data_IF_882602506146
#
_entry.id   IF_882602506146
#
_cell.length_a   1.000
_cell.length_b   1.000
_cell.length_c   1.000
_cell.angle_alpha   90.00
_cell.angle_beta   90.00
_cell.angle_gamma   90.00
#
_symmetry.space_group_name_H-M   'P 1'
#
loop_
_entity.id
_entity.type
_entity.pdbx_description
1 polymer ?
#
# COMPACT_ATOMS: atom_id res chain seq x y z
N UNK A 1 -18.61 17.72 -26.93
CA UNK A 1 -18.19 17.74 -25.47
C UNK A 1 -16.69 17.70 -25.82
N UNK A 2 -15.43 18.58 -25.60
CA UNK A 2 -14.11 18.62 -25.85
C UNK A 2 -13.54 17.65 -24.67
N UNK A 3 -13.19 16.44 -25.00
CA UNK A 3 -12.47 15.83 -24.00
C UNK A 3 -11.43 16.03 -23.83
N UNK A 4 -10.94 17.02 -23.64
CA UNK A 4 -9.77 17.21 -23.56
C UNK A 4 -8.48 15.78 -23.07
N UNK A 5 -7.36 15.70 -23.87
CA UNK A 5 -6.79 14.40 -23.54
C UNK A 5 -6.09 14.85 -22.92
N UNK A 6 -5.68 14.48 -21.21
CA UNK A 6 -4.35 14.80 -20.42
C UNK A 6 -3.35 14.00 -20.66
N UNK A 7 -2.10 14.90 -21.03
CA UNK A 7 -0.98 13.87 -21.25
C UNK A 7 0.12 14.36 -20.05
N UNK A 8 1.11 13.37 -19.86
CA UNK A 8 1.63 13.29 -18.59
C UNK A 8 3.03 12.21 -19.62
N UNK A 9 4.35 12.75 -18.92
CA UNK A 9 5.56 11.32 -19.71
C UNK A 9 5.06 10.08 -18.65
N UNK A 10 4.84 10.43 -17.35
CA UNK A 10 4.71 8.87 -16.32
C UNK A 10 3.80 9.16 -16.32
N UNK A 11 2.35 7.74 -16.18
CA UNK A 11 1.39 7.53 -15.48
C UNK A 11 1.54 6.92 -14.64
N UNK A 12 1.99 6.88 -13.15
CA UNK A 12 1.52 6.21 -12.25
C UNK A 12 0.25 5.61 -11.67
N UNK A 13 0.62 4.45 -11.72
CA UNK A 13 -0.87 3.80 -11.69
C UNK A 13 -0.86 3.05 -9.30
N UNK A 14 -1.61 3.58 -8.43
CA UNK A 14 -1.93 2.99 -7.30
C UNK A 14 -0.87 4.62 -6.58
N UNK A 15 -1.66 5.50 -5.88
CA UNK A 15 -0.64 6.28 -4.36
C UNK A 15 -0.52 5.90 -3.52
N UNK A 16 -0.03 4.18 -3.53
CA UNK A 16 0.39 3.83 -2.23
C UNK A 16 2.04 3.85 -1.86
N UNK A 17 3.17 3.24 -1.20
CA UNK A 17 4.11 3.54 -0.74
C UNK A 17 4.80 3.61 -2.40
N UNK A 18 4.91 2.62 -2.98
CA UNK A 18 5.66 2.61 -4.22
C UNK A 18 5.24 2.77 -5.58
N UNK A 19 4.14 3.89 -5.52
CA UNK A 19 3.96 5.01 -6.31
C UNK A 19 3.88 6.40 -5.99
N UNK A 20 4.14 6.46 -4.88
CA UNK A 20 4.50 7.89 -4.15
C UNK A 20 5.85 7.96 -4.41
N UNK A 21 6.75 6.98 -3.98
CA UNK A 21 8.48 7.01 -4.43
C UNK A 21 8.60 6.72 -5.85
N UNK A 22 7.65 5.81 -6.52
CA UNK A 22 8.27 6.25 -7.88
C UNK A 22 7.94 7.65 -8.91
N UNK A 23 6.69 7.89 -8.37
CA UNK A 23 6.34 9.36 -9.00
C UNK A 23 7.27 10.41 -8.64
N UNK A 24 7.64 10.68 -7.36
CA UNK A 24 8.84 11.37 -6.37
C UNK A 24 10.17 11.69 -7.10
N UNK A 25 11.08 10.32 -7.50
CA UNK A 25 11.93 10.02 -8.09
C UNK A 25 11.75 10.70 -10.05
N UNK A 26 10.91 10.48 -10.34
CA UNK A 26 10.47 10.71 -11.48
C UNK A 26 10.48 12.16 -11.68
N UNK A 27 9.86 12.81 -10.75
CA UNK A 27 9.64 14.40 -10.90
C UNK A 27 11.09 15.11 -10.34
N UNK A 28 12.10 14.35 -9.70
CA UNK A 28 13.48 15.08 -9.49
C UNK A 28 14.11 14.73 -10.68
N UNK A 29 13.74 13.65 -11.83
CA UNK A 29 14.57 13.57 -12.76
C UNK A 29 13.86 14.73 -14.13
N UNK A 30 12.70 15.53 -13.51
CA UNK A 30 12.38 16.46 -14.51
C UNK A 30 11.37 15.98 -15.21
N UNK A 31 10.77 14.69 -15.47
CA UNK A 31 9.58 14.12 -15.77
C UNK A 31 8.10 14.31 -15.28
N UNK A 32 7.58 14.88 -16.10
CA UNK A 32 6.17 15.16 -15.28
C UNK A 32 5.19 13.89 -15.73
N UNK A 33 4.79 13.52 -13.95
CA UNK A 33 4.28 12.40 -13.70
C UNK A 33 2.71 12.84 -13.50
N UNK A 34 1.45 12.00 -13.50
CA UNK A 34 0.02 11.76 -13.05
C UNK A 34 0.26 10.58 -12.41
N UNK A 35 -0.26 10.47 -10.95
CA UNK A 35 -1.00 9.46 -10.01
C UNK A 35 -2.20 9.34 -10.20
N UNK A 36 -3.10 8.23 -10.71
CA UNK A 36 -3.72 7.67 -10.54
C UNK A 36 -4.31 6.81 -9.31
N UNK A 37 -5.26 6.79 -8.57
CA UNK A 37 -5.54 6.24 -7.58
C UNK A 37 -7.29 5.73 -7.27
N UNK A 38 -7.58 5.24 -7.27
CA UNK A 38 -9.32 4.35 -7.17
C UNK A 38 -10.04 4.81 -5.28
N UNK A 39 -9.06 4.88 -4.81
CA UNK A 39 -9.27 5.42 -3.45
C UNK A 39 -9.69 6.58 -3.32
N UNK A 40 -10.53 7.18 -2.37
CA UNK A 40 -10.78 8.35 -1.80
C UNK A 40 -9.26 9.21 -1.01
N UNK A 41 -8.63 8.55 -1.05
CA UNK A 41 -7.47 9.03 -0.35
C UNK A 41 -6.04 8.35 -0.41
N UNK A 42 -4.86 9.22 -0.50
CA UNK A 42 -3.45 8.06 -0.78
C UNK A 42 -3.35 7.49 0.34
N UNK A 43 -2.07 6.32 -0.20
CA UNK A 43 -2.10 5.35 1.11
C UNK A 43 -1.92 3.89 0.67
N UNK A 44 -3.12 3.46 0.11
CA UNK A 44 -3.27 2.21 -0.07
C UNK A 44 -3.53 1.43 1.32
N UNK A 45 -2.71 0.82 1.60
CA UNK A 45 -2.68 -0.31 2.57
C UNK A 45 -2.04 0.86 4.01
N UNK A 46 -1.19 1.83 3.84
CA UNK A 46 -0.85 2.56 5.03
C UNK A 46 -2.11 3.86 5.36
N UNK A 47 -3.29 3.30 4.85
CA UNK A 47 -4.96 4.16 5.58
C UNK A 47 -4.68 3.84 6.60
N UNK A 48 -5.96 5.17 7.58
CA UNK A 48 -5.85 5.51 8.54
C UNK A 48 -7.42 5.59 8.24
N UNK A 49 -8.41 5.20 9.39
CA UNK A 49 -9.82 5.70 9.71
C UNK A 49 -9.86 6.43 10.47
N UNK A 50 -11.17 7.29 10.50
CA UNK A 50 -11.90 8.22 11.85
C UNK A 50 -13.10 7.64 11.92
N UNK A 51 -13.40 7.17 13.01
CA UNK A 51 -15.01 6.99 13.40
C UNK A 51 -14.93 7.37 14.63
N UNK A 52 -16.29 8.10 14.59
CA UNK A 52 -16.68 8.88 16.04
C UNK A 52 -15.83 9.86 17.12
N UNK A 53 -14.58 10.35 16.44
CA UNK A 53 -13.51 10.50 17.31
C UNK A 53 -12.45 9.95 17.23
N UNK A 54 -12.64 8.87 17.19
CA UNK A 54 -11.31 7.65 17.45
C UNK A 54 -10.46 7.46 15.84
N UNK A 55 -9.28 7.57 16.59
CA UNK A 55 -8.33 7.33 14.76
C UNK A 55 -7.50 6.08 15.02
N UNK A 56 -8.15 5.10 14.00
CA UNK A 56 -7.43 3.83 13.81
C UNK A 56 -6.28 3.62 12.97
N UNK A 57 -4.94 2.97 12.88
CA UNK A 57 -4.51 2.37 11.91
C UNK A 57 -4.84 1.25 11.57
N UNK A 58 -5.41 0.47 10.51
CA UNK A 58 -6.43 -0.55 9.92
C UNK A 58 -5.75 -1.35 8.68
N UNK A 59 -4.67 -0.75 8.53
CA UNK A 59 -4.00 -1.10 7.76
C UNK A 59 -2.39 -1.71 8.42
N UNK A 60 -1.18 -0.87 7.77
CA UNK A 60 0.01 -1.13 8.40
C UNK A 60 -0.25 -0.47 9.98
N UNK A 61 0.22 -0.93 10.94
CA UNK A 61 0.78 -0.49 11.99
C UNK A 61 1.77 0.36 12.34
N UNK A 62 2.84 0.19 11.30
CA UNK A 62 3.98 0.49 11.52
C UNK A 62 5.25 0.04 9.99
N UNK A 63 6.19 0.16 10.66
CA UNK A 63 7.00 -0.40 9.74
C UNK A 63 8.43 -0.19 10.34
N UNK A 64 9.32 -1.38 9.48
CA UNK A 64 10.85 -1.26 9.57
C UNK A 64 11.55 -0.35 8.90
N UNK A 65 12.59 0.26 9.59
CA UNK A 65 14.15 0.59 8.21
C UNK A 65 15.37 0.05 8.42
N UNK A 66 15.99 -0.64 7.57
CA UNK A 66 17.34 -1.13 8.03
C UNK A 66 17.48 -2.17 7.11
N UNK A 67 16.91 -2.68 6.15
CA UNK A 67 17.17 -3.45 4.84
C UNK A 67 18.31 -3.13 3.93
N UNK A 68 19.66 -3.28 3.90
CA UNK A 68 20.52 -3.34 3.77
C UNK A 68 20.34 -3.05 2.22
N UNK A 69 19.21 -4.06 1.31
CA UNK A 69 19.10 -3.63 0.02
C UNK A 69 18.31 -2.37 -0.10
N UNK A 70 17.13 -1.89 0.69
CA UNK A 70 16.31 -0.72 0.63
C UNK A 70 17.40 0.32 1.23
N UNK A 71 18.48 0.27 1.39
CA UNK A 71 19.19 1.68 1.73
C UNK A 71 19.29 2.68 0.87
N UNK A 72 19.72 2.66 -0.34
CA UNK A 72 19.33 3.44 -1.78
C UNK A 72 17.97 4.31 -1.32
N UNK A 73 16.69 3.94 -0.26
CA UNK A 73 15.67 4.64 -0.78
C UNK A 73 15.85 5.86 0.19
N UNK A 74 16.50 5.29 1.41
CA UNK A 74 16.87 6.66 2.23
C UNK A 74 15.46 7.45 2.99
N UNK A 75 14.33 6.15 3.04
CA UNK A 75 12.99 6.41 3.62
C UNK A 75 12.82 7.12 4.75
N UNK A 76 13.82 6.88 5.98
CA UNK A 76 13.64 7.90 6.82
C UNK A 76 13.99 9.70 7.26
N UNK A 77 14.77 9.40 5.98
CA UNK A 77 15.44 10.66 5.54
C UNK A 77 14.23 11.60 4.57
N UNK A 78 13.27 10.97 3.93
CA UNK A 78 12.46 11.25 3.52
C UNK A 78 11.25 11.45 3.91
N UNK A 79 11.19 10.90 4.75
CA UNK A 79 9.78 11.36 5.41
C UNK A 79 9.92 12.15 6.84
N UNK A 80 11.42 12.47 7.49
CA UNK A 80 11.52 13.08 8.54
C UNK A 80 10.48 13.73 9.24
N UNK A 81 9.98 14.31 9.96
CA UNK A 81 8.83 14.42 10.79
C UNK A 81 7.57 13.72 10.53
N UNK A 82 7.02 13.20 9.59
CA UNK A 82 6.38 12.15 9.41
C UNK A 82 6.28 10.98 9.74
N UNK A 83 6.85 10.69 10.75
CA UNK A 83 7.35 9.54 11.13
C UNK A 83 7.98 9.64 12.58
N UNK A 84 7.68 8.74 13.64
CA UNK A 84 8.36 8.86 15.07
C UNK A 84 8.28 7.26 15.32
N UNK A 85 9.57 6.90 16.04
CA UNK A 85 9.96 5.98 16.91
C UNK A 85 8.87 4.99 17.22
N UNK A 86 8.81 3.61 17.10
CA UNK A 86 7.70 2.94 17.71
C UNK A 86 7.42 1.54 17.44
N UNK A 87 8.11 0.70 19.12
CA UNK A 87 8.54 -0.69 19.04
C UNK A 87 6.83 -1.36 19.74
N UNK A 88 6.47 -1.98 18.75
CA UNK A 88 5.00 -2.43 19.10
C UNK A 88 5.09 -3.59 20.02
N UNK A 89 5.75 -4.48 19.33
CA UNK A 89 5.95 -5.64 20.73
C UNK A 89 7.82 -5.37 21.05
N UNK A 90 8.28 -5.38 22.15
CA UNK A 90 9.53 -5.64 22.34
C UNK A 90 9.94 -6.97 22.06
N UNK A 91 9.12 -7.71 22.36
CA UNK A 91 9.66 -9.27 22.18
C UNK A 91 10.12 -9.41 20.57
N UNK A 92 9.18 -9.13 20.13
CA UNK A 92 9.97 -8.88 18.20
C UNK A 92 10.90 -7.84 18.10
N UNK A 93 11.78 -7.89 18.92
CA UNK A 93 12.61 -6.71 18.20
C UNK A 93 13.79 -7.54 17.60
N UNK A 94 14.25 -6.87 16.54
CA UNK A 94 15.22 -7.64 15.26
C UNK A 94 16.43 -6.91 15.07
N UNK A 95 17.48 -7.54 15.89
CA UNK A 95 18.66 -6.50 15.61
C UNK A 95 19.14 -5.92 14.08
N UNK A 96 19.02 -4.61 14.60
CA UNK A 96 19.44 -3.70 12.68
C UNK A 96 18.49 -2.88 12.30
N UNK A 97 17.41 -3.04 12.89
CA UNK A 97 16.09 -2.92 12.13
C UNK A 97 15.20 -1.64 13.30
N UNK A 98 14.82 -0.62 12.62
CA UNK A 98 14.53 0.65 13.41
C UNK A 98 12.77 0.45 12.90
N UNK A 99 12.60 0.59 14.02
CA UNK A 99 10.53 1.09 14.06
C UNK A 99 10.06 2.19 14.10
N UNK A 100 8.94 2.46 12.92
CA UNK A 100 8.61 3.41 13.26
C UNK A 100 7.22 3.33 12.87
N UNK A 101 5.84 4.20 13.31
CA UNK A 101 4.90 4.63 13.15
C UNK A 101 4.67 6.04 12.37
N UNK A 102 3.43 6.11 11.70
CA UNK A 102 3.67 7.17 11.03
C UNK A 102 2.81 8.40 12.11
N UNK A 103 2.52 9.38 11.65
CA UNK A 103 2.68 10.81 12.58
C UNK A 103 1.72 11.83 11.49
N UNK A 104 0.86 12.05 11.72
CA UNK A 104 0.12 11.79 13.16
C UNK A 104 -0.52 10.36 12.85
N UNK A 105 -0.80 9.90 12.58
CA UNK A 105 -1.13 8.45 11.62
C UNK A 105 -0.22 7.73 10.33
N UNK A 106 -0.72 6.65 10.60
CA UNK A 106 0.09 5.86 9.07
C UNK A 106 -0.68 6.01 7.54
N UNK A 107 -1.63 7.01 7.62
CA UNK A 107 -2.21 7.84 6.52
C UNK A 107 -0.83 9.00 6.18
N UNK A 108 -0.53 9.61 7.67
CA UNK A 108 -0.15 10.69 7.27
C UNK A 108 1.78 10.78 6.73
N UNK A 109 2.35 9.43 6.34
CA UNK A 109 2.93 8.87 5.59
C UNK A 109 3.31 9.32 3.79
N UNK A 110 1.81 8.54 4.15
CA UNK A 110 1.53 8.70 2.23
C UNK A 110 1.65 10.42 2.02
N UNK A 111 0.30 11.25 3.17
CA UNK A 111 0.60 12.11 2.70
C UNK A 111 1.74 13.47 2.31
N UNK A 112 2.44 12.92 3.31
CA UNK A 112 3.54 13.93 3.76
C UNK A 112 4.29 13.68 1.79
N UNK A 113 4.55 12.20 1.73
CA UNK A 113 5.05 11.60 0.28
C UNK A 113 4.70 12.23 -0.98
N UNK A 114 3.13 12.47 -0.91
CA UNK A 114 2.35 13.45 -1.62
C UNK A 114 2.16 14.67 -2.16
N UNK A 115 3.04 15.00 -1.15
CA UNK A 115 3.29 16.77 -1.50
C UNK A 115 4.24 17.55 -2.37
N UNK A 116 3.39 17.99 -3.53
CA UNK A 116 3.93 18.58 -4.63
C UNK A 116 3.88 17.42 -5.91
N UNK A 117 2.98 15.80 -5.49
CA UNK A 117 3.23 15.45 -6.89
C UNK A 117 1.89 15.41 -7.02
N UNK A 118 1.17 15.58 -8.79
CA UNK A 118 -0.64 15.69 -9.31
C UNK A 118 -1.04 13.97 -8.94
N UNK A 119 -1.84 13.73 -8.17
CA UNK A 119 -2.70 12.80 -7.76
C UNK A 119 -4.15 13.08 -7.84
N UNK A 120 -4.62 12.48 -8.78
CA UNK A 120 -5.71 12.44 -8.94
C UNK A 120 -6.56 10.91 -8.22
N UNK A 121 -7.10 11.13 -7.12
CA UNK A 121 -8.29 10.07 -6.22
C UNK A 121 -9.32 9.95 -7.12
N UNK A 122 -9.97 8.80 -6.59
CA UNK A 122 -11.40 7.87 -7.15
C UNK A 122 -11.26 7.75 -8.84
N UNK A 123 -9.84 7.24 -9.18
CA UNK A 123 -9.63 7.63 -10.69
C UNK A 123 -9.34 5.89 -10.63
N UNK A 124 -10.18 5.47 -10.84
CA UNK A 124 -9.52 3.69 -11.59
C UNK A 124 -10.01 3.81 -12.73
N UNK A 125 -8.78 2.91 -13.38
CA UNK A 125 -8.28 2.81 -14.81
C UNK A 125 -9.65 1.36 -14.65
N UNK A 126 -9.78 1.50 -16.14
CA UNK A 126 -10.87 0.89 -17.03
C UNK A 126 -9.96 -0.43 -18.40
N UNK A 127 -8.97 0.63 -18.73
CA UNK A 127 -8.22 0.01 -19.61
C UNK A 127 -7.06 0.73 -19.66
N UNK A 128 -5.98 0.25 -20.45
CA UNK A 128 -4.53 0.46 -21.07
C UNK A 128 -4.16 -0.17 -21.71
N UNK A 129 -3.95 0.53 -23.05
CA UNK A 129 -3.99 0.47 -24.66
C UNK A 129 -2.79 1.28 -25.27
N UNK A 130 -1.93 0.56 -26.23
CA UNK A 130 -0.91 1.69 -26.92
C UNK A 130 -1.83 2.15 -28.30
N UNK A 131 -1.07 3.32 -28.25
CA UNK A 131 -1.22 4.16 -29.48
C UNK A 131 -0.16 4.37 -30.22
N UNK A 132 0.50 3.71 -31.35
CA UNK A 132 1.92 4.33 -31.42
C UNK A 132 2.79 4.12 -30.49
N UNK A 133 3.16 5.02 -30.02
CA UNK A 133 4.80 4.62 -29.03
C UNK A 133 4.56 5.02 -27.71
N UNK A 134 2.69 5.44 -27.08
CA UNK A 134 2.22 5.66 -26.31
C UNK A 134 0.81 4.72 -25.42
N UNK A 135 0.95 4.81 -23.66
CA UNK A 135 -0.02 3.97 -23.41
C UNK A 135 -1.43 5.06 -23.21
N UNK A 136 -2.23 4.46 -23.63
CA UNK A 136 -3.90 5.50 -23.46
C UNK A 136 -4.41 4.84 -22.56
N UNK A 137 -4.71 5.31 -21.38
CA UNK A 137 -5.24 4.95 -20.09
C UNK A 137 -6.81 5.60 -19.91
N UNK A 138 -7.86 4.82 -19.84
CA UNK A 138 -9.07 5.48 -19.82
C UNK A 138 -9.59 4.88 -18.25
N UNK A 139 -10.09 6.33 -17.72
CA UNK A 139 -10.51 5.74 -16.28
C UNK A 139 -11.80 5.29 -16.36
N UNK A 140 -12.37 5.39 -15.13
CA UNK A 140 -13.98 4.96 -14.83
C UNK A 140 -14.88 5.94 -15.41
N UNK A 141 -14.85 7.10 -15.00
CA UNK A 141 -15.81 8.13 -15.71
C UNK A 141 -15.33 8.24 -16.73
N UNK A 142 -14.29 7.35 -17.87
CA UNK A 142 -14.78 7.65 -19.57
C UNK A 142 -13.52 9.10 -20.09
N UNK A 143 -12.80 9.34 -18.79
CA UNK A 143 -11.53 10.43 -19.44
C UNK A 143 -10.44 9.64 -19.75
N UNK A 144 -9.48 10.18 -20.69
CA UNK A 144 -8.26 9.84 -21.13
C UNK A 144 -7.17 9.92 -20.77
N UNK A 145 -5.99 9.18 -20.10
CA UNK A 145 -4.70 9.91 -19.98
C UNK A 145 -3.57 9.45 -20.94
N UNK A 146 -3.00 10.20 -21.95
CA UNK A 146 -2.02 9.65 -22.07
C UNK A 146 -1.06 9.57 -21.47
N UNK A 147 0.21 8.66 -21.84
CA UNK A 147 1.52 8.59 -21.47
C UNK A 147 2.11 7.66 -21.95
N UNK A 148 4.09 8.32 -22.10
CA UNK A 148 4.76 7.76 -22.82
C UNK A 148 5.47 6.76 -21.80
N UNK A 149 5.00 6.44 -20.92
CA UNK A 149 5.52 5.13 -19.78
C UNK A 149 4.45 4.98 -19.13
N UNK A 150 4.28 3.82 -17.94
CA UNK A 150 3.16 3.29 -17.07
C UNK A 150 4.24 2.59 -16.05
N UNK A 151 3.42 3.30 -14.82
CA UNK A 151 4.07 2.04 -14.21
C UNK A 151 2.77 1.35 -13.26
N UNK A 152 2.59 -0.08 -12.85
CA UNK A 152 1.79 -0.47 -12.20
C UNK A 152 1.41 -0.94 -10.60
N UNK A 153 1.52 -0.56 -9.71
CA UNK A 153 1.71 -0.13 -8.17
C UNK A 153 0.66 -0.90 -7.64
N UNK A 154 -0.51 -1.38 -7.96
CA UNK A 154 -1.48 -2.26 -6.93
C UNK A 154 -0.91 -3.83 -7.09
N UNK A 155 -1.83 -4.07 -5.82
CA UNK A 155 -1.04 -5.47 -5.96
C UNK A 155 -1.69 -6.39 -7.27
N UNK A 156 -0.63 -7.55 -7.42
CA UNK A 156 -0.39 -8.16 -8.92
C UNK A 156 -1.57 -8.61 -9.62
N UNK A 157 -2.31 -9.15 -8.87
CA UNK A 157 -3.83 -9.64 -9.30
C UNK A 157 -4.76 -8.69 -10.01
N UNK A 158 -4.51 -7.60 -9.10
CA UNK A 158 -5.22 -6.39 -9.84
C UNK A 158 -4.66 -5.88 -11.14
N UNK A 159 -3.22 -5.48 -10.97
CA UNK A 159 -2.86 -5.29 -12.16
C UNK A 159 -2.64 -6.06 -13.32
N UNK A 160 -2.59 -6.96 -13.13
CA UNK A 160 -3.37 -8.29 -14.45
C UNK A 160 -4.31 -8.23 -14.64
N UNK A 161 -5.23 -7.92 -13.61
CA UNK A 161 -6.90 -7.89 -14.26
C UNK A 161 -6.77 -6.72 -15.26
N UNK A 162 -6.03 -5.61 -14.65
CA UNK A 162 -6.27 -4.53 -16.13
C UNK A 162 -5.68 -4.42 -16.81
N UNK A 163 -4.26 -5.71 -17.24
CA UNK A 163 -3.63 -5.69 -18.64
C UNK A 163 -4.69 -6.95 -19.38
N UNK A 164 -5.27 -7.71 -18.89
CA UNK A 164 -6.16 -8.64 -19.02
C UNK A 164 -7.29 -8.07 -20.04
N UNK A 165 -7.74 -7.44 -19.04
CA UNK A 165 -9.26 -6.40 -19.62
C UNK A 165 -8.74 -5.79 -20.75
N UNK A 166 -7.57 -4.62 -20.96
CA UNK A 166 -6.80 -4.52 -22.10
C UNK A 166 -6.73 -5.08 -23.19
N UNK A 167 -6.63 -6.51 -22.88
CA UNK A 167 -6.13 -7.17 -23.95
C UNK A 167 -4.52 -7.04 -24.13
N UNK A 168 -3.50 -6.42 -23.12
CA UNK A 168 -2.28 -6.34 -23.08
C UNK A 168 -1.57 -7.54 -22.85
N UNK A 169 -1.23 -8.11 -23.94
CA UNK A 169 -0.23 -9.95 -24.10
C UNK A 169 0.91 -9.42 -23.40
N UNK A 170 1.40 -10.65 -22.21
CA UNK A 170 2.20 -10.32 -21.19
C UNK A 170 3.54 -11.58 -21.79
N UNK A 171 4.81 -11.59 -21.98
CA UNK A 171 5.11 -12.40 -22.51
C UNK A 171 5.20 -13.78 -21.34
N UNK A 172 5.03 -15.52 -21.98
CA UNK A 172 5.08 -15.89 -21.34
C UNK A 172 5.35 -16.24 -19.82
N UNK A 173 7.11 -16.36 -19.91
CA UNK A 173 8.07 -16.23 -18.89
C UNK A 173 7.28 -14.97 -17.79
N UNK A 174 7.04 -13.77 -18.07
CA UNK A 174 7.10 -13.01 -17.13
C UNK A 174 5.43 -13.05 -16.46
N UNK A 175 4.39 -13.39 -17.61
CA UNK A 175 3.26 -14.04 -17.28
C UNK A 175 3.07 -14.75 -15.54
N UNK A 176 4.32 -16.07 -15.79
CA UNK A 176 4.43 -17.21 -15.14
C UNK A 176 4.57 -16.60 -13.33
N UNK A 177 5.71 -15.70 -13.73
CA UNK A 177 6.53 -14.74 -12.46
C UNK A 177 5.30 -14.38 -11.72
N UNK A 178 4.74 -13.27 -12.74
CA UNK A 178 3.31 -12.60 -11.82
C UNK A 178 2.55 -13.37 -11.01
N UNK A 179 2.08 -14.42 -11.97
CA UNK A 179 0.95 -15.57 -11.32
C UNK A 179 1.50 -15.98 -10.49
N UNK A 180 2.47 -16.24 -9.99
CA UNK A 180 3.68 -17.37 -8.65
C UNK A 180 3.53 -15.84 -7.18
N UNK A 181 2.80 -14.77 -7.78
CA UNK A 181 2.83 -13.61 -6.64
C UNK A 181 1.71 -13.95 -5.80
N UNK A 182 1.73 -14.18 -4.71
CA UNK A 182 0.35 -14.79 -3.68
C UNK A 182 0.05 -13.93 -2.14
N UNK A 183 -0.87 -13.42 -2.19
CA UNK A 183 -1.42 -12.58 -1.56
C UNK A 183 -2.06 -13.02 -0.09
N UNK A 184 -2.25 -12.92 1.06
CA UNK A 184 -2.95 -13.27 2.29
C UNK A 184 -4.08 -12.44 2.69
N UNK A 185 -4.93 -12.84 2.98
CA UNK A 185 -6.31 -12.07 3.26
C UNK A 185 -6.22 -11.71 5.20
N UNK A 186 -6.34 -10.24 5.55
CA UNK A 186 -6.70 -9.66 6.54
C UNK A 186 -8.21 -9.36 6.61
N UNK A 187 -9.19 -9.64 7.82
CA UNK A 187 -9.77 -9.11 8.38
C UNK A 187 -9.47 -8.26 9.32
N UNK A 188 -9.51 -6.90 9.59
CA UNK A 188 -9.59 -6.11 10.42
C UNK A 188 -10.63 -5.71 11.33
N UNK A 189 -10.48 -5.75 12.74
CA UNK A 189 -11.64 -5.06 12.99
C UNK A 189 -11.11 -3.20 14.06
N UNK A 190 -11.92 -2.66 14.18
CA UNK A 190 -11.83 -1.02 14.52
C UNK A 190 -12.59 -1.29 15.87
N UNK A 191 -12.11 -1.44 16.89
CA UNK A 191 -13.23 -1.19 17.89
C UNK A 191 -13.28 -0.24 18.92
N UNK A 192 -14.00 0.66 19.09
CA UNK A 192 -13.72 1.68 20.62
C UNK A 192 -14.46 1.13 21.84
N UNK A 193 -13.28 1.60 22.33
CA UNK A 193 -13.58 0.64 23.54
C UNK A 193 -14.16 2.04 24.98
N UNK A 194 -15.02 1.57 26.03
CA UNK A 194 -15.95 2.25 26.94
C UNK A 194 -14.65 3.11 27.69
N UNK A 195 -13.52 2.32 27.96
CA UNK A 195 -12.02 2.75 28.68
C UNK A 195 -10.97 2.10 28.45
N UNK A 196 -9.63 2.24 29.05
CA UNK A 196 -8.51 1.61 28.89
C UNK A 196 -8.76 0.54 28.27
N UNK A 197 -7.66 0.22 27.41
CA UNK A 197 -7.28 -1.35 27.52
C UNK A 197 -6.07 -1.80 28.11
N UNK A 198 -6.25 -3.39 28.51
CA UNK A 198 -4.71 -4.12 28.55
C UNK A 198 -3.83 -4.29 28.03
N UNK A 199 -3.86 -3.69 26.96
CA UNK A 199 -2.71 -3.78 26.32
C UNK A 199 -1.26 -3.22 26.68
N UNK A 200 -0.04 -3.67 27.27
CA UNK A 200 0.78 -3.18 27.70
C UNK A 200 1.53 -1.84 26.78
N UNK A 201 2.33 -0.61 27.05
CA UNK A 201 2.68 0.10 26.39
C UNK A 201 3.83 -0.37 26.04
N UNK A 202 4.66 -0.01 24.63
CA UNK A 202 3.52 1.39 23.87
C UNK A 202 2.19 0.59 23.40
N UNK A 203 1.56 -0.33 23.18
CA UNK A 203 0.30 -0.25 22.73
C UNK A 203 0.44 -1.28 21.60
N UNK A 204 1.26 -1.75 21.23
CA UNK A 204 1.16 -3.22 20.51
C UNK A 204 1.39 -4.81 21.20
N UNK A 205 0.82 -5.66 20.54
CA UNK A 205 0.88 -7.26 20.49
C UNK A 205 1.09 -8.00 19.40
N UNK A 206 1.85 -9.18 19.81
CA UNK A 206 1.95 -10.08 18.41
C UNK A 206 1.50 -11.10 19.23
N UNK A 207 0.88 -12.21 18.52
CA UNK A 207 0.41 -13.03 19.22
C UNK A 207 0.67 -14.03 18.45
N UNK A 208 0.92 -15.59 18.68
CA UNK A 208 1.58 -16.98 17.85
C UNK A 208 0.31 -17.97 17.97
N UNK A 209 -0.53 -18.00 18.53
CA UNK A 209 -1.77 -18.50 18.36
C UNK A 209 -3.17 -18.33 18.71
N UNK A 210 -3.80 -18.78 18.36
CA UNK A 210 -5.60 -17.80 18.06
C UNK A 210 -5.62 -17.23 16.55
N UNK A 211 -6.93 -17.02 16.42
CA UNK A 211 -7.72 -16.17 15.35
C UNK A 211 -6.96 -15.19 14.88
N UNK A 212 -5.70 -14.20 16.08
CA UNK A 212 -5.26 -12.90 15.22
C UNK A 212 -4.25 -12.97 15.41
N UNK A 213 -3.16 -12.21 14.41
CA UNK A 213 -2.13 -11.83 14.46
C UNK A 213 -1.35 -10.85 15.44
N UNK A 214 -2.02 -9.93 15.85
CA UNK A 214 -1.55 -8.42 16.19
C UNK A 214 -2.84 -7.67 16.98
N UNK A 215 -2.69 -7.57 18.46
CA UNK A 215 -3.20 -5.97 18.45
C UNK A 215 -2.99 -5.12 18.91
N UNK A 216 -3.52 -3.84 18.42
CA UNK A 216 -2.53 -2.41 18.80
C UNK A 216 -3.39 -1.48 19.20
N UNK A 217 -3.55 -1.14 20.24
CA UNK A 217 -4.24 0.37 21.30
C UNK A 217 -3.72 1.54 20.57
N UNK A 218 -4.17 2.17 19.41
CA UNK A 218 -4.25 3.23 18.84
C UNK A 218 -4.03 4.30 20.09
N UNK A 219 -4.54 4.77 20.84
CA UNK A 219 -4.49 5.73 22.15
C UNK A 219 -2.45 5.28 22.62
N UNK A 220 -2.23 4.63 23.26
CA UNK A 220 -0.73 4.36 23.60
C UNK A 220 -0.18 4.27 22.37
N UNK A 221 -0.47 3.56 21.02
CA UNK A 221 0.36 4.27 19.79
C UNK A 221 0.69 5.69 19.76
N UNK A 222 -0.57 6.61 20.54
CA UNK A 222 -0.07 8.00 20.45
C UNK A 222 -1.04 8.87 18.77
N UNK A 223 -1.82 7.93 18.31
CA UNK A 223 -2.47 7.90 17.11
C UNK A 223 -3.75 8.56 17.15
N UNK A 224 -4.40 7.97 18.60
CA UNK A 224 -5.72 8.50 19.17
C UNK A 224 -5.97 9.15 20.40
N UNK A 225 -6.87 10.11 20.20
CA UNK A 225 -7.55 10.73 21.49
C UNK A 225 -8.18 9.81 22.38
N UNK A 226 -9.10 8.63 21.73
CA UNK A 226 -9.84 8.03 22.33
C UNK A 226 -9.02 6.42 22.68
N UNK A 227 -9.72 5.68 23.25
CA UNK A 227 -9.66 4.53 23.30
C UNK A 227 -10.02 3.72 22.13
N UNK A 228 -9.56 3.32 21.67
CA UNK A 228 -9.44 2.34 20.29
C UNK A 228 -8.39 1.29 20.24
N UNK A 229 -8.95 0.13 19.93
CA UNK A 229 -8.47 -0.83 19.49
C UNK A 229 -7.94 -1.53 18.16
N UNK A 230 -7.08 -1.77 17.09
CA UNK A 230 -7.37 -2.48 16.14
C UNK A 230 -7.08 -3.56 15.91
N UNK A 231 -7.90 -5.01 15.58
CA UNK A 231 -7.37 -6.45 15.75
C UNK A 231 -7.21 -6.62 14.46
N UNK A 232 -6.07 -7.23 14.19
CA UNK A 232 -6.07 -8.09 12.99
C UNK A 232 -6.02 -9.40 12.93
N UNK A 233 -6.90 -10.63 11.96
CA UNK A 233 -6.70 -11.10 11.95
C UNK A 233 -5.96 -12.42 11.31
N UNK A 234 -5.40 -13.55 11.27
CA UNK A 234 -4.71 -14.46 10.89
C UNK A 234 -5.22 -14.40 9.64
N UNK A 235 -4.18 -15.19 8.69
CA UNK A 235 -4.75 -15.65 7.08
C UNK A 235 -5.70 -16.61 6.84
N UNK A 236 -5.12 -17.51 7.76
CA UNK A 236 -6.09 -18.42 8.18
C UNK A 236 -7.60 -18.48 8.54
N UNK A 237 -7.77 -17.30 9.39
CA UNK A 237 -9.09 -17.08 10.14
C UNK A 237 -9.84 -16.08 8.57
N UNK A 238 -9.26 -15.21 8.19
CA UNK A 238 -9.52 -14.59 7.44
C UNK A 238 -9.96 -14.98 5.93
N UNK A 239 -9.44 -16.13 6.05
CA UNK A 239 -9.59 -16.74 4.57
C UNK A 239 -11.29 -18.09 4.43
N UNK A 240 -10.94 -18.51 5.91
CA UNK A 240 -12.65 -19.04 6.23
C UNK A 240 -13.37 -18.06 6.08
N UNK A 241 -12.92 -17.13 7.24
CA UNK A 241 -14.31 -16.13 6.87
C UNK A 241 -14.58 -14.70 6.12
N UNK A 242 -13.77 -15.35 5.29
CA UNK A 242 -13.69 -13.69 4.18
C UNK A 242 -15.40 -13.45 3.53
N UNK A 243 -16.29 -14.63 2.72
CA UNK A 243 -17.81 -14.84 2.53
C UNK A 243 -18.80 -14.69 3.65
N UNK A 244 -18.71 -15.29 4.95
CA UNK A 244 -19.24 -15.07 5.85
C UNK A 244 -19.76 -13.49 6.53
N UNK A 245 -20.51 -13.36 7.41
CA UNK A 245 -20.98 -12.27 7.65
C UNK A 245 -20.19 -11.23 8.86
N UNK A 246 -19.79 -10.56 8.49
CA UNK A 246 -18.70 -9.37 8.92
C UNK A 246 -18.89 -9.22 10.31
N UNK A 247 -20.04 -8.70 10.70
CA UNK A 247 -20.59 -8.70 12.31
C UNK A 247 -20.15 -10.17 13.30
N UNK A 248 -20.61 -11.10 12.65
CA UNK A 248 -20.62 -12.47 13.31
C UNK A 248 -18.57 -12.91 13.04
N UNK A 249 -17.88 -12.04 12.45
CA UNK A 249 -16.40 -12.61 12.29
C UNK A 249 -15.56 -11.44 13.32
N UNK A 250 -16.49 -10.26 13.68
CA UNK A 250 -16.05 -9.38 14.40
C UNK A 250 -15.90 -9.73 15.88
N UNK A 251 -17.24 -10.40 16.49
CA UNK A 251 -17.19 -11.27 17.21
C UNK A 251 -16.44 -11.98 17.75
N UNK A 252 -16.17 -13.12 16.91
CA UNK A 252 -15.35 -13.97 17.59
C UNK A 252 -14.02 -13.27 17.65
N UNK A 253 -13.37 -12.29 16.63
CA UNK A 253 -12.26 -11.69 16.75
C UNK A 253 -12.00 -10.99 18.41
N UNK A 254 -13.41 -9.56 18.79
CA UNK A 254 -13.15 -9.56 19.80
C UNK A 254 -13.34 -10.43 21.06
N UNK A 255 -14.34 -11.63 21.01
CA UNK A 255 -14.50 -12.70 21.84
C UNK A 255 -12.83 -12.89 22.27
N UNK A 256 -11.73 -13.34 21.10
CA UNK A 256 -10.34 -13.59 20.96
C UNK A 256 -10.17 -12.69 21.65
N UNK A 257 -10.29 -11.28 21.82
CA UNK A 257 -9.11 -10.52 22.26
C UNK A 257 -9.93 -10.03 23.50
N UNK A 258 -10.59 -10.80 24.49
CA UNK A 258 -11.42 -10.47 25.29
C UNK A 258 -10.31 -9.90 27.02
N UNK A 259 -9.29 -10.69 26.94
CA UNK A 259 -8.47 -10.62 27.83
C UNK A 259 -7.11 -9.21 28.03
N UNK A 260 -7.10 -8.58 26.15
CA UNK A 260 -6.59 -7.37 25.97
C UNK A 260 -7.53 -6.28 25.80
N UNK A 261 -8.60 -6.30 25.65
CA UNK A 261 -9.65 -4.64 25.84
C UNK A 261 -9.84 -4.34 26.98
N UNK A 262 -9.80 -5.09 28.31
CA UNK A 262 -10.31 -4.28 28.99
C UNK A 262 -11.12 -3.42 29.51
N UNK A 263 -11.78 -3.30 28.66
CA UNK A 263 -13.32 -2.37 28.73
C UNK A 263 -14.33 -3.04 28.20
N UNK A 264 -15.50 -2.80 27.99
CA UNK A 264 -16.82 -2.89 27.09
C UNK A 264 -16.41 -2.39 25.87
N UNK A 265 -17.16 -2.77 24.93
CA UNK A 265 -16.55 -2.66 23.28
C UNK A 265 -18.12 -1.86 23.13
N UNK A 266 -18.02 -0.41 22.88
CA UNK A 266 -18.95 0.77 22.62
C UNK A 266 -19.07 0.48 21.39
N UNK A 267 -18.26 0.25 20.14
CA UNK A 267 -18.63 0.46 18.65
C UNK A 267 -17.52 -0.23 17.86
N UNK A 268 -17.70 -0.76 16.55
CA UNK A 268 -16.62 -1.36 15.89
C UNK A 268 -17.05 -1.13 14.24
N UNK A 269 -16.48 -1.28 13.83
CA UNK A 269 -16.53 -1.64 12.41
C UNK A 269 -15.03 -2.97 11.66
N UNK A 270 -15.25 -3.20 10.96
CA UNK A 270 -14.57 -4.45 9.62
C UNK A 270 -14.19 -3.63 8.54
N UNK A 271 -12.74 -3.97 8.25
CA UNK A 271 -12.28 -4.21 6.58
C UNK A 271 -12.01 -5.21 6.40
N UNK A 272 -12.16 -5.61 5.63
CA UNK A 272 -11.58 -6.68 4.79
C UNK A 272 -10.26 -6.45 3.51
N UNK A 273 -8.69 -6.99 4.25
CA UNK A 273 -8.28 -6.70 2.76
C UNK A 273 -7.63 -7.59 2.34
N UNK A 274 -7.95 -7.87 0.98
CA UNK A 274 -8.40 -8.86 0.24
C UNK A 274 -6.66 -9.17 -0.40
N UNK A 275 -6.44 -8.32 -0.37
CA UNK A 275 -4.18 -8.30 -0.40
C UNK A 275 -3.66 -7.43 0.66
N UNK A 276 -3.34 -8.41 1.74
CA UNK A 276 -2.89 -7.58 2.74
C UNK A 276 -1.31 -7.61 2.27
N UNK A 277 -0.68 -8.72 3.06
CA UNK A 277 0.64 -8.76 2.68
C UNK A 277 0.92 -10.04 1.48
N UNK A 278 1.97 -9.55 0.58
CA UNK A 278 2.36 -10.74 -0.65
C UNK A 278 2.81 -12.18 1.01
N UNK A 279 2.54 -12.76 0.54
CA UNK A 279 2.84 -14.40 0.69
C UNK A 279 4.13 -15.16 -0.18
N UNK A 280 4.10 -14.52 -1.10
CA UNK A 280 4.81 -14.81 -2.68
C UNK A 280 5.40 -14.05 -3.20
N UNK A 281 6.91 -13.76 -3.04
CA UNK A 281 7.12 -12.42 -3.83
C UNK A 281 7.56 -12.97 -5.17
N UNK A 282 8.33 -12.19 -5.95
CA UNK A 282 9.24 -11.69 -6.77
C UNK A 282 10.42 -11.57 -6.10
N UNK A 283 11.51 -11.90 -6.53
CA UNK A 283 12.79 -11.72 -6.00
C UNK A 283 13.47 -10.27 -6.81
N UNK A 284 13.16 -10.16 -7.73
CA UNK A 284 13.23 -8.52 -8.57
C UNK A 284 12.78 -7.53 -7.67
N UNK A 285 13.60 -6.10 -7.49
CA UNK A 285 12.35 -5.32 -6.89
C UNK A 285 11.57 -4.75 -7.50
N UNK A 286 11.48 -4.55 -8.99
CA UNK A 286 10.30 -4.66 -10.16
C UNK A 286 10.60 -5.50 -11.27
N UNK A 287 9.78 -5.31 -12.13
CA UNK A 287 9.46 -5.86 -13.64
C UNK A 287 9.21 -5.14 -14.59
N UNK A 288 10.07 -4.78 -15.44
CA UNK A 288 9.69 -4.38 -17.05
C UNK A 288 9.02 -5.02 -17.88
N UNK A 289 7.79 -4.98 -18.05
CA UNK A 289 7.02 -5.68 -18.86
C UNK A 289 7.07 -5.46 -20.63
N UNK A 290 7.22 -4.24 -20.58
CA UNK A 290 7.55 -3.70 -22.31
C UNK A 290 8.62 -2.07 -22.06
N UNK A 291 9.48 -2.15 -23.56
CA UNK A 291 10.41 -1.00 -23.11
C UNK A 291 9.65 -0.44 -24.16
N UNK A 292 8.89 -0.39 -25.01
CA UNK A 292 8.29 0.50 -26.34
C UNK A 292 6.81 0.28 -26.44
N UNK A 293 5.96 0.91 -25.77
CA UNK A 293 6.05 2.26 -24.97
C UNK A 293 6.39 1.64 -23.83
N UNK A 294 7.08 2.13 -22.36
CA UNK A 294 7.70 1.62 -21.49
C UNK A 294 6.09 1.29 -20.45
N UNK A 295 6.32 -0.23 -19.77
CA UNK A 295 5.38 -0.71 -18.85
C UNK A 295 6.37 -1.37 -17.59
N UNK A 296 5.99 -0.86 -16.75
CA UNK A 296 6.53 -1.42 -15.41
C UNK A 296 5.73 -1.93 -14.35
N UNK A 297 5.66 -3.41 -13.55
CA UNK A 297 4.80 -3.39 -12.29
C UNK A 297 6.01 -3.43 -11.23
N UNK A 298 5.39 -2.94 -9.92
CA UNK A 298 6.10 -2.67 -8.98
C UNK A 298 4.94 -2.91 -7.74
N UNK A 299 6.07 -2.51 -5.94
CA UNK A 299 5.10 -2.56 -4.91
C UNK A 299 5.66 -4.24 -4.38
N UNK A 300 4.64 -3.94 -2.89
CA UNK A 300 5.11 -4.77 -2.33
C UNK A 300 5.40 -6.67 -2.13
N UNK A 301 4.79 -6.71 -3.63
CA UNK A 301 4.90 -8.07 -4.29
C UNK A 301 6.34 -8.57 -4.78
N UNK A 302 7.41 -7.43 -4.46
CA UNK A 302 8.81 -7.57 -5.82
C UNK A 302 9.74 -7.17 -4.47
N UNK A 303 10.92 -8.06 -4.61
CA UNK A 303 11.88 -7.82 -3.97
C UNK A 303 12.12 -7.22 -2.45
N UNK A 304 11.45 -7.50 -1.76
CA UNK A 304 11.53 -7.25 -0.17
C UNK A 304 9.66 -7.03 0.59
N UNK A 305 9.86 -7.19 1.60
CA UNK A 305 8.77 -7.03 2.66
C UNK A 305 8.34 -6.01 3.05
N UNK A 306 7.07 -5.38 3.06
CA UNK A 306 6.24 -4.25 3.88
C UNK A 306 6.22 -2.92 2.96
N UNK A 307 6.69 -2.02 3.78
CA UNK A 307 6.60 -0.55 3.86
C UNK A 307 8.21 -0.33 2.68
N UNK A 308 9.13 -0.87 3.49
CA UNK A 308 10.30 -0.37 3.11
C UNK A 308 10.89 -1.32 1.47
N UNK A 309 10.14 -2.24 1.66
CA UNK A 309 10.47 -3.18 0.54
C UNK A 309 9.62 -2.53 -1.22
N UNK A 310 8.52 -2.52 -0.45
CA UNK A 310 7.52 -1.23 -1.60
C UNK A 310 8.32 0.37 -1.90
N UNK A 311 8.50 0.91 -0.85
CA UNK A 311 9.21 2.16 -0.97
C UNK A 311 10.73 1.45 -2.38
N UNK A 312 11.72 0.71 -2.19
CA UNK A 312 13.07 0.11 -2.77
C UNK A 312 11.81 -0.36 -4.65
N UNK A 313 11.17 -1.56 -4.01
CA UNK A 313 9.95 -1.44 -5.38
C UNK A 313 9.88 -0.23 -6.62
N UNK A 314 9.51 0.83 -5.88
CA UNK A 314 8.83 2.05 -6.42
C UNK A 314 10.34 2.67 -7.06
N UNK A 315 11.29 3.08 -6.35
CA UNK A 315 12.58 3.66 -6.46
C UNK A 315 13.30 2.93 -7.95
N UNK A 316 13.21 1.55 -7.96
CA UNK A 316 13.71 0.71 -8.95
C UNK A 316 13.02 0.67 -9.95
N UNK A 317 11.48 0.94 -10.10
CA UNK A 317 10.52 1.10 -11.43
C UNK A 317 10.96 2.36 -12.04
N UNK A 318 10.67 3.77 -11.52
CA UNK A 318 11.17 5.00 -11.51
C UNK A 318 12.48 4.84 -12.60
N UNK A 319 13.86 3.80 -11.69
CA UNK A 319 14.84 4.24 -12.39
C UNK A 319 15.01 3.38 -13.72
N UNK A 320 14.03 2.53 -13.54
CA UNK A 320 13.56 1.18 -14.85
C UNK A 320 13.05 2.22 -15.86
N UNK A 321 12.22 2.94 -15.61
CA UNK A 321 11.63 3.52 -17.10
C UNK A 321 12.55 4.80 -17.22
N UNK A 322 12.94 5.59 -16.52
CA UNK A 322 14.19 6.50 -16.95
C UNK A 322 14.89 6.03 -17.84
N UNK A 323 15.49 4.47 -17.46
CA UNK A 323 16.81 4.31 -18.67
C UNK A 323 15.74 4.38 -19.88
N UNK A 324 14.44 3.14 -20.18
CA UNK A 324 14.39 3.28 -21.45
C UNK A 324 13.90 4.63 -22.01
N UNK A 325 13.42 5.78 -21.11
CA UNK A 325 13.01 6.79 -21.95
C UNK A 325 14.34 7.85 -22.64
N UNK A 326 15.67 7.46 -21.66
CA UNK A 326 16.99 8.42 -22.09
C UNK A 326 17.21 7.79 -23.26
N UNK A 327 16.84 6.44 -23.90
CA UNK A 327 17.08 5.49 -25.00
C UNK A 327 16.54 6.17 -26.39
N UNK A 328 15.23 6.43 -26.44
CA UNK A 328 14.47 7.09 -27.31
C UNK A 328 14.75 8.41 -27.77
N UNK A 329 15.08 8.50 -29.08
CA UNK A 329 15.87 10.03 -30.27
C UNK A 329 13.92 10.59 -29.23
N UNK A 330 14.70 12.03 -28.97
CA UNK A 330 13.72 13.24 -28.73
C UNK A 330 13.36 13.22 -30.41
N UNK A 331 12.19 13.01 -30.66
CA UNK A 331 11.33 13.76 -31.74
C UNK A 331 11.89 14.93 -31.92
N UNK A 332 12.09 15.53 -32.72
CA UNK A 332 12.17 16.82 -33.51
C UNK A 332 10.68 17.22 -33.95
#
# INVERSE_FOLDING_TARGET
MDSTEQSTDVLVVGAGMAGLIAASELLRAGRSVTVVDKGRGVGGRLASRRIEGATFDHGAQGFTTGDSRCSPVGLQKRLGGAVAHWMPDPAMRTEGLVHWRGVPCMSGVAKHLALGIHVQLETGLVTLRTDAHRWIATTLNGRTIAAQAVILTPPVPQSLALLDASGVALPPALRHRLNAIEYDRCLTVMARLEGPSRIPPPGGLTLTSGPLTSITDNQLKGISGESAVTLHATPEFSLEHWDRDRTESAHLLLTAAADWLGAGVRSFQVHGWRFSRPRVLDPEPCLLASTLPPLALAGDGFGGFGVEGAAFSGMTAATAILGCTAAAPRAV
#
